data_IF_061268806144
#
_entry.id   IF_061268806144
#
_cell.length_a   1.000
_cell.length_b   1.000
_cell.length_c   1.000
_cell.angle_alpha   90.00
_cell.angle_beta   90.00
_cell.angle_gamma   90.00
#
_symmetry.space_group_name_H-M   'P 1'
#
loop_
_entity.id
_entity.type
_entity.pdbx_description
1 polymer ?
#
# COMPACT_ATOMS: atom_id res chain seq x y z
N UNK A 1 -16.53 3.74 -14.55
CA UNK A 1 -16.25 3.31 -13.62
C UNK A 1 -17.44 2.99 -12.26
N UNK A 2 -17.86 4.53 -12.27
CA UNK A 2 -19.22 4.88 -11.49
C UNK A 2 -20.12 4.23 -12.09
N UNK A 3 -20.73 3.21 -11.26
CA UNK A 3 -22.03 2.03 -11.53
C UNK A 3 -21.71 0.97 -11.17
N UNK A 4 -20.77 0.05 -10.44
CA UNK A 4 -20.55 -1.19 -10.84
C UNK A 4 -20.56 -1.80 -8.59
N UNK A 5 -20.00 -0.46 -8.03
CA UNK A 5 -20.53 -0.88 -6.91
C UNK A 5 -20.74 0.18 -6.02
N UNK A 6 -21.86 -0.26 -5.27
CA UNK A 6 -22.83 0.90 -4.24
C UNK A 6 -22.20 1.62 -3.57
N UNK A 7 -20.44 1.84 -3.19
CA UNK A 7 -19.81 2.14 -2.74
C UNK A 7 -18.68 2.66 -2.94
N UNK A 8 -17.38 3.68 -2.68
CA UNK A 8 -16.66 4.73 -3.00
C UNK A 8 -15.70 3.42 -3.36
N UNK A 9 -14.73 3.50 -4.87
CA UNK A 9 -14.01 2.85 -4.89
C UNK A 9 -12.48 3.68 -5.60
N UNK A 10 -11.92 3.64 -5.02
CA UNK A 10 -10.79 4.51 -5.31
C UNK A 10 -9.63 3.79 -6.13
N UNK A 11 -9.28 3.84 -7.69
CA UNK A 11 -8.40 3.25 -8.35
C UNK A 11 -7.34 3.27 -8.21
N UNK A 12 -6.49 2.46 -7.60
CA UNK A 12 -5.05 2.24 -7.59
C UNK A 12 -4.39 0.97 -8.40
N UNK A 13 -2.97 1.23 -8.28
CA UNK A 13 -2.43 0.24 -8.88
C UNK A 13 -0.69 -0.04 -7.84
N UNK A 14 -0.27 -1.01 -7.46
CA UNK A 14 1.05 -1.13 -7.05
C UNK A 14 1.99 -1.31 -7.98
N UNK A 15 2.76 -0.48 -8.69
CA UNK A 15 3.89 -0.42 -9.31
C UNK A 15 4.96 -1.15 -8.80
N UNK A 16 5.65 -1.97 -9.37
CA UNK A 16 6.87 -2.71 -8.69
C UNK A 16 8.20 -1.96 -9.96
N UNK A 17 8.78 -1.19 -8.90
CA UNK A 17 10.22 -0.45 -9.50
C UNK A 17 11.61 -1.76 -9.82
N UNK A 18 12.86 -1.34 -10.07
CA UNK A 18 13.96 -2.26 -9.89
C UNK A 18 14.50 -1.72 -8.48
N UNK A 19 13.55 -1.02 -7.60
CA UNK A 19 13.99 -0.93 -5.89
C UNK A 19 13.16 -1.33 -5.04
N UNK A 20 11.90 -1.81 -5.72
CA UNK A 20 10.52 -1.86 -4.55
C UNK A 20 9.17 -1.53 -5.20
N UNK A 21 8.43 -1.54 -4.40
CA UNK A 21 6.85 -1.28 -5.09
C UNK A 21 6.62 0.24 -4.39
N UNK A 22 5.64 0.84 -5.38
CA UNK A 22 5.52 2.00 -5.24
C UNK A 22 3.40 2.43 -5.60
N UNK A 23 2.65 2.49 -4.55
CA UNK A 23 1.04 2.61 -5.11
C UNK A 23 1.01 3.76 -5.50
N UNK A 24 0.31 3.86 -6.40
CA UNK A 24 -0.46 5.08 -7.34
C UNK A 24 -1.99 4.74 -6.84
N UNK A 25 -2.27 5.87 -6.30
CA UNK A 25 -3.89 6.01 -6.00
C UNK A 25 -4.03 6.86 -6.88
N UNK A 26 -5.84 6.99 -7.20
CA UNK A 26 -6.87 8.09 -7.86
C UNK A 26 -6.11 7.77 -9.28
N UNK A 27 -5.79 6.89 -9.67
CA UNK A 27 -5.08 6.26 -11.44
C UNK A 27 -6.27 6.38 -12.52
N UNK A 28 -5.81 6.69 -13.56
CA UNK A 28 -6.83 6.76 -14.85
C UNK A 28 -6.89 5.60 -15.75
N UNK A 29 -5.19 5.65 -15.74
CA UNK A 29 -4.60 4.69 -16.69
C UNK A 29 -3.53 3.72 -16.51
N UNK A 30 -3.07 2.50 -16.73
CA UNK A 30 -2.52 1.53 -15.85
C UNK A 30 -0.84 1.95 -16.28
N UNK A 31 0.03 1.79 -15.09
CA UNK A 31 1.33 2.43 -15.09
C UNK A 31 2.56 0.96 -15.37
N UNK A 32 3.43 1.44 -16.08
CA UNK A 32 4.54 0.33 -16.84
C UNK A 32 4.52 -0.18 -15.40
N UNK A 33 5.15 -1.04 -15.66
CA UNK A 33 6.19 -2.09 -14.62
C UNK A 33 7.70 -1.73 -14.91
N UNK A 34 8.51 -1.88 -14.21
CA UNK A 34 10.23 -1.83 -14.66
C UNK A 34 10.81 0.08 -14.54
N UNK A 35 9.96 1.04 -14.26
CA UNK A 35 10.27 1.78 -14.44
C UNK A 35 11.10 2.26 -13.84
N UNK A 36 12.35 3.33 -13.81
CA UNK A 36 12.56 4.23 -12.13
C UNK A 36 12.38 4.53 -11.02
N UNK A 37 12.12 4.90 -10.08
CA UNK A 37 11.30 5.05 -9.02
C UNK A 37 10.70 6.72 -9.58
N UNK A 38 11.54 7.61 -9.89
CA UNK A 38 11.16 9.06 -10.54
C UNK A 38 10.33 8.97 -11.79
N UNK A 39 10.88 7.70 -12.74
CA UNK A 39 9.58 7.89 -13.30
C UNK A 39 8.10 7.31 -12.95
N UNK A 40 8.08 6.53 -12.16
CA UNK A 40 6.83 5.78 -11.85
C UNK A 40 6.33 6.98 -10.81
N UNK A 41 6.85 8.18 -9.72
CA UNK A 41 6.25 9.21 -9.09
C UNK A 41 6.02 9.96 -10.15
N UNK A 42 6.69 10.61 -11.39
CA UNK A 42 6.20 10.94 -12.62
C UNK A 42 4.62 10.99 -12.94
N UNK A 43 4.70 9.57 -13.27
CA UNK A 43 3.48 8.89 -13.97
C UNK A 43 2.55 9.11 -13.02
N UNK A 44 2.32 8.83 -11.95
CA UNK A 44 1.35 8.82 -10.80
C UNK A 44 1.19 10.51 -10.62
N UNK A 45 1.76 11.10 -10.82
CA UNK A 45 1.57 12.76 -10.32
C UNK A 45 0.89 13.45 -11.82
N UNK A 46 1.63 13.12 -13.03
CA UNK A 46 0.82 13.21 -14.13
C UNK A 46 -0.66 12.87 -14.41
N UNK A 47 -1.41 11.51 -13.83
CA UNK A 47 -2.69 11.27 -13.88
C UNK A 47 -2.86 12.46 -12.50
N UNK A 48 -2.52 12.97 -11.85
CA UNK A 48 -3.01 14.19 -10.39
C UNK A 48 -3.41 12.87 -9.47
N UNK A 49 -2.47 11.47 -9.55
CA UNK A 49 -2.42 10.54 -8.26
C UNK A 49 -1.87 11.13 -7.06
N UNK A 50 -1.80 10.22 -6.01
CA UNK A 50 -1.33 10.32 -4.52
C UNK A 50 -0.03 8.60 -4.87
N UNK A 51 0.69 9.49 -4.22
CA UNK A 51 2.05 8.09 -4.31
C UNK A 51 1.72 8.10 -3.03
N UNK A 52 2.01 6.84 -2.76
CA UNK A 52 1.61 5.84 -1.44
C UNK A 52 3.11 4.85 -1.36
N UNK A 53 3.81 5.03 -0.09
CA UNK A 53 4.49 3.29 -0.17
C UNK A 53 4.24 2.38 0.52
N UNK A 54 3.76 1.61 0.23
CA UNK A 54 3.79 0.24 0.59
C UNK A 54 4.32 -0.63 1.85
N UNK A 55 3.82 -0.99 2.51
CA UNK A 55 4.34 -2.15 4.03
C UNK A 55 6.36 -1.54 3.97
N UNK A 56 6.69 -0.48 3.91
CA UNK A 56 7.80 0.25 4.76
C UNK A 56 8.23 -0.54 5.57
N UNK A 57 10.01 0.05 5.23
CA UNK A 57 11.13 -1.16 5.63
C UNK A 57 10.18 -2.45 6.59
N UNK A 58 9.91 -3.40 6.06
CA UNK A 58 9.58 -4.85 6.34
C UNK A 58 10.80 -5.13 5.44
N UNK A 59 11.71 -5.98 6.01
CA UNK A 59 12.85 -6.37 5.55
C UNK A 59 12.63 -8.30 5.27
N UNK A 60 11.60 -8.58 5.20
CA UNK A 60 11.50 -9.81 5.07
C UNK A 60 10.72 -9.63 3.92
N UNK A 61 10.50 -8.58 3.07
CA UNK A 61 9.79 -8.78 1.76
C UNK A 61 10.66 -7.58 0.60
N UNK A 62 10.70 -8.81 0.02
CA UNK A 62 12.02 -8.12 -1.11
C UNK A 62 11.29 -7.17 -1.81
N UNK A 63 9.94 -6.54 -2.46
CA UNK A 63 9.24 -5.43 -3.00
C UNK A 63 9.19 -4.66 -1.83
N UNK A 64 9.56 -4.56 -1.07
CA UNK A 64 9.47 -3.28 0.05
C UNK A 64 10.91 -1.83 -0.70
N UNK A 65 9.96 -1.15 -0.75
CA UNK A 65 11.22 -0.11 -1.15
C UNK A 65 12.62 0.22 -0.62
N UNK A 66 13.54 0.28 -1.24
CA UNK A 66 14.48 0.34 -0.56
C UNK A 66 14.69 1.79 0.30
N UNK A 67 15.43 1.24 1.88
CA UNK A 67 14.98 2.38 2.41
C UNK A 67 15.68 3.77 2.32
N UNK A 68 16.92 3.87 1.61
CA UNK A 68 17.55 4.97 1.74
C UNK A 68 17.05 5.49 0.38
N UNK A 69 15.75 4.97 -0.41
CA UNK A 69 15.35 5.67 -1.66
C UNK A 69 14.44 6.40 -0.82
N UNK A 70 13.35 5.92 0.01
CA UNK A 70 12.71 6.55 0.58
C UNK A 70 12.57 7.61 1.21
N UNK A 71 13.91 7.81 2.41
CA UNK A 71 14.50 8.78 2.63
C UNK A 71 14.57 10.14 1.36
N UNK A 72 15.38 9.61 0.49
CA UNK A 72 15.57 10.62 -0.76
C UNK A 72 14.87 10.92 -1.32
N UNK A 73 13.51 10.21 -1.38
CA UNK A 73 11.95 10.97 -2.06
C UNK A 73 10.75 11.35 -1.26
N UNK A 74 11.27 11.59 0.47
CA UNK A 74 10.33 12.05 1.09
C UNK A 74 9.71 13.24 1.09
N UNK A 75 10.00 13.75 0.53
CA UNK A 75 8.91 14.84 0.11
C UNK A 75 8.24 14.88 -0.84
N UNK A 76 8.38 13.67 -1.64
CA UNK A 76 7.46 13.47 -2.54
C UNK A 76 6.22 12.17 -2.49
N UNK A 77 6.52 11.84 -0.73
CA UNK A 77 5.55 10.29 -0.40
C UNK A 77 4.15 11.70 0.03
N UNK A 78 3.06 10.97 -0.62
CA UNK A 78 1.82 11.27 0.21
C UNK A 78 1.65 10.76 1.14
N UNK A 79 1.54 9.76 1.48
CA UNK A 79 1.10 8.41 2.20
C UNK A 79 1.78 7.54 2.22
N UNK A 80 2.07 6.96 3.40
CA UNK A 80 2.94 5.57 4.22
C UNK A 80 1.98 4.96 4.63
N UNK A 81 2.27 3.59 4.15
CA UNK A 81 1.14 2.53 4.72
C UNK A 81 1.81 2.17 6.33
N UNK A 82 1.04 2.74 7.30
CA UNK A 82 1.80 2.25 8.81
C UNK A 82 1.83 1.18 9.28
N UNK A 83 0.75 0.03 9.12
CA UNK A 83 0.24 -0.69 9.15
C UNK A 83 -0.64 -1.99 8.18
N UNK A 84 0.27 -2.61 7.91
CA UNK A 84 -0.36 -4.12 7.00
C UNK A 84 -0.26 -5.34 8.01
N UNK A 85 -1.34 -5.53 7.37
CA UNK A 85 -2.14 -7.06 8.41
C UNK A 85 -1.11 -8.25 8.54
N UNK A 86 -0.67 -8.54 7.27
CA UNK A 86 0.38 -9.45 6.74
C UNK A 86 2.16 -9.26 7.15
N UNK A 87 2.08 -8.26 7.57
CA UNK A 87 3.70 -7.73 8.08
C UNK A 87 4.03 -8.74 9.33
N UNK A 88 5.01 -9.31 8.88
CA UNK A 88 5.73 -10.17 10.48
C UNK A 88 6.02 -9.71 11.35
N UNK A 89 6.52 -8.66 11.50
CA UNK A 89 7.49 -7.65 12.48
C UNK A 89 6.40 -6.43 12.71
N UNK A 90 6.41 -6.10 14.21
CA UNK A 90 5.88 -4.80 14.71
C UNK A 90 6.65 -3.96 14.27
N UNK A 91 7.93 -4.39 14.61
CA UNK A 91 8.84 -3.33 14.14
C UNK A 91 9.03 -2.29 12.72
N UNK A 92 8.18 -2.91 11.99
CA UNK A 92 8.05 -2.10 10.68
C UNK A 92 7.26 -1.07 10.35
N UNK A 93 6.47 -1.52 11.38
CA UNK A 93 5.04 -1.12 11.18
C UNK A 93 5.43 0.58 12.54
N UNK A 94 6.10 0.42 13.22
CA UNK A 94 6.35 1.27 14.82
C UNK A 94 7.23 1.85 13.67
N UNK A 95 8.34 1.42 13.07
CA UNK A 95 9.00 2.50 12.57
C UNK A 95 8.60 3.43 11.07
N UNK A 96 7.71 2.82 10.61
CA UNK A 96 6.97 3.51 9.06
C UNK A 96 5.90 4.63 9.80
N UNK A 97 5.20 4.26 11.34
CA UNK A 97 4.67 5.54 12.15
C UNK A 97 5.75 6.39 12.22
N UNK A 98 6.35 5.61 13.29
CA UNK A 98 7.78 7.22 13.41
C UNK A 98 8.32 7.90 12.25
N UNK A 99 8.60 7.17 10.91
CA UNK A 99 8.81 7.81 9.75
C UNK A 99 7.95 9.10 9.53
N UNK A 100 6.83 8.15 9.29
CA UNK A 100 5.34 9.31 9.04
C UNK A 100 5.42 10.84 9.93
N UNK A 101 5.30 10.30 11.32
CA UNK A 101 5.12 11.83 12.15
C UNK A 101 6.88 12.52 12.25
N UNK A 102 7.74 12.11 11.90
CA UNK A 102 8.64 13.02 11.74
C UNK A 102 8.47 13.77 10.47
N UNK A 103 7.85 13.08 9.51
CA UNK A 103 8.04 14.36 8.29
C UNK A 103 6.55 14.51 7.98
N UNK A 104 5.42 14.49 8.62
CA UNK A 104 4.60 15.03 8.32
C UNK A 104 3.39 14.02 7.66
N UNK A 105 3.96 12.84 7.12
CA UNK A 105 3.33 12.15 6.02
C UNK A 105 1.69 11.76 6.34
N UNK A 106 0.84 11.76 5.86
CA UNK A 106 -0.27 10.59 5.97
C UNK A 106 -0.19 9.11 5.78
N UNK A 107 -0.86 8.67 7.35
CA UNK A 107 -0.47 6.99 7.50
C UNK A 107 -2.02 6.80 6.64
N UNK A 108 -1.97 5.17 5.82
CA UNK A 108 -2.53 4.70 6.00
C UNK A 108 -2.37 2.88 6.58
N UNK A 109 -3.20 2.16 6.45
CA UNK A 109 -3.63 0.56 6.83
C UNK A 109 -4.11 -0.05 5.69
N UNK A 110 -3.56 -1.14 5.04
CA UNK A 110 -3.96 -2.19 4.68
C UNK A 110 -3.50 -3.81 4.86
N UNK A 111 -4.87 -4.33 4.67
CA UNK A 111 -5.18 -5.46 4.89
C UNK A 111 -3.88 -6.73 4.08
N UNK A 112 -3.63 -5.68 2.81
CA UNK A 112 -2.79 -7.22 2.09
C UNK A 112 -4.03 -8.32 1.83
N UNK A 113 -5.15 -8.60 1.65
CA UNK A 113 -5.82 -9.35 2.00
C UNK A 113 -5.84 -10.24 0.08
N UNK A 114 -5.34 -11.70 0.49
CA UNK A 114 -4.94 -12.69 -0.83
C UNK A 114 -5.92 -13.81 -0.87
N UNK A 115 -7.16 -13.65 0.38
CA UNK A 115 -8.31 -14.60 0.72
C UNK A 115 -9.19 -13.59 1.10
N UNK A 116 -10.45 -14.48 1.07
CA UNK A 116 -12.15 -13.40 1.35
C UNK A 116 -11.54 -13.21 3.01
N UNK A 117 -11.20 -13.78 3.84
CA UNK A 117 -11.29 -13.93 5.11
C UNK A 117 -9.93 -13.10 5.52
N UNK A 118 -9.46 -12.54 5.00
CA UNK A 118 -8.42 -11.32 5.17
C UNK A 118 -8.57 -10.07 4.95
N UNK A 119 -9.74 -9.75 4.32
CA UNK A 119 -10.90 -8.84 4.14
C UNK A 119 -11.19 -7.52 5.03
N UNK A 120 -10.68 -6.87 5.52
CA UNK A 120 -10.67 -5.69 7.06
C UNK A 120 -10.01 -6.12 7.85
N UNK A 121 -8.71 -6.80 8.05
CA UNK A 121 -7.98 -7.20 8.91
C UNK A 121 -7.32 -5.92 9.36
N UNK A 122 -6.64 -5.39 8.26
CA UNK A 122 -6.49 -3.86 8.69
C UNK A 122 -7.32 -3.21 7.37
N UNK A 123 -7.70 -1.81 8.48
CA UNK A 123 -8.13 -0.62 7.76
C UNK A 123 -8.20 0.79 8.37
N UNK A 124 -8.77 1.43 7.51
CA UNK A 124 -8.35 3.41 8.27
C UNK A 124 -10.11 3.84 8.59
N UNK A 125 -9.94 4.15 9.59
CA UNK A 125 -11.08 4.77 10.23
C UNK A 125 -10.95 6.21 10.20
N UNK A 126 -11.82 6.36 9.21
CA UNK A 126 -12.02 8.54 8.77
C UNK A 126 -12.91 9.03 8.17
N UNK A 127 -12.90 10.35 8.25
CA UNK A 127 -14.00 11.04 8.02
C UNK A 127 -14.74 10.74 6.37
N UNK A 128 -15.36 10.93 5.87
CA UNK A 128 -16.12 10.70 4.91
C UNK A 128 -15.65 12.17 3.56
N UNK A 129 -14.98 11.40 2.62
CA UNK A 129 -14.22 11.94 2.02
C UNK A 129 -14.64 12.29 0.23
N UNK A 130 -14.36 13.86 -0.57
CA UNK A 130 -15.06 13.86 -1.84
C UNK A 130 -14.06 13.88 -3.11
N UNK A 131 -13.48 12.97 -3.22
CA UNK A 131 -12.41 13.04 -3.81
C UNK A 131 -11.02 13.25 -3.19
N UNK A 132 -9.76 13.27 -4.11
CA UNK A 132 -8.33 12.81 -4.20
C UNK A 132 -7.94 13.83 -2.69
N UNK A 133 -7.68 15.11 -2.98
CA UNK A 133 -7.47 15.85 -1.84
C UNK A 133 -7.99 16.27 -0.83
N UNK A 134 -9.19 15.61 -0.61
CA UNK A 134 -10.29 15.18 0.44
C UNK A 134 -10.01 13.83 1.05
N UNK A 135 -9.51 13.04 0.25
CA UNK A 135 -8.61 11.83 0.93
C UNK A 135 -7.42 12.14 1.93
N UNK A 136 -7.24 12.74 1.28
CA UNK A 136 -5.14 12.86 1.70
C UNK A 136 -5.51 13.60 2.90
N UNK A 137 -6.74 14.62 3.46
CA UNK A 137 -7.13 15.05 4.91
C UNK A 137 -7.53 14.22 5.58
N UNK A 138 -8.52 13.32 5.24
CA UNK A 138 -9.24 12.58 6.02
C UNK A 138 -7.44 11.56 6.15
N UNK A 139 -7.46 11.30 5.76
CA UNK A 139 -6.36 10.03 6.33
C UNK A 139 -5.51 11.16 7.40
N UNK A 140 -5.18 12.31 7.29
CA UNK A 140 -4.03 12.59 8.08
C UNK A 140 -5.23 12.78 10.06
N UNK A 141 -6.28 12.56 9.72
CA UNK A 141 -6.79 12.74 11.03
C UNK A 141 -7.43 11.46 11.19
N UNK A 142 -7.10 10.29 10.55
CA UNK A 142 -7.83 8.96 10.06
C UNK A 142 -6.63 8.53 11.56
N UNK A 143 -7.48 7.19 11.98
CA UNK A 143 -7.37 6.50 12.94
C UNK A 143 -6.61 4.86 12.09
N UNK A 144 -5.98 4.38 13.05
CA UNK A 144 -5.58 2.94 11.85
C UNK A 144 -6.00 1.65 12.56
N UNK A 145 -6.63 1.12 12.21
CA UNK A 145 -7.49 0.54 12.93
C UNK A 145 -7.05 -0.99 12.22
N UNK A 146 -6.94 -2.50 13.06
CA UNK A 146 -6.14 -3.61 12.83
C UNK A 146 -5.60 -4.67 13.52
N UNK A 147 -6.08 -5.69 13.23
CA UNK A 147 -5.44 -7.44 13.66
C UNK A 147 -4.31 -7.81 12.93
N UNK A 148 -3.72 -8.40 13.34
CA UNK A 148 -2.35 -9.52 12.65
C UNK A 148 -3.34 -10.89 11.57
N UNK A 149 -2.89 -10.87 10.67
CA UNK A 149 -3.22 -12.19 9.91
C UNK A 149 -2.68 -12.88 11.12
N UNK A 150 -2.79 -14.39 10.78
CA UNK A 150 -2.09 -15.16 12.01
C UNK A 150 -1.10 -15.93 10.99
N UNK A 151 0.27 -16.24 11.17
CA UNK A 151 0.97 -17.10 10.24
C UNK A 151 0.56 -18.43 9.57
N UNK A 152 -0.30 -19.00 9.77
CA UNK A 152 -1.17 -20.44 9.67
C UNK A 152 -1.53 -20.24 7.95
N UNK A 153 -2.23 -18.92 7.92
CA UNK A 153 -3.08 -18.39 6.63
C UNK A 153 -1.94 -18.16 5.42
N UNK A 154 -0.38 -17.91 5.93
CA UNK A 154 0.22 -17.62 5.42
C UNK A 154 1.05 -19.19 4.16
N UNK A 155 0.37 -20.00 5.23
CA UNK A 155 1.05 -21.27 4.62
C UNK A 155 -0.13 -21.92 3.04
N UNK A 156 -1.17 -21.13 3.56
CA UNK A 156 -2.86 -21.65 2.87
C UNK A 156 -1.96 -20.60 1.73
N UNK A 157 -2.14 -19.59 1.47
CA UNK A 157 -1.24 -18.48 -0.02
C UNK A 157 -0.61 -19.19 -0.86
N UNK A 158 0.52 -20.14 0.06
CA UNK A 158 2.08 -20.62 -0.70
C UNK A 158 0.99 -22.17 -1.47
N UNK A 159 0.48 -22.67 -0.29
CA UNK A 159 0.12 -24.14 -0.83
C UNK A 159 -1.00 -23.43 -2.25
N UNK A 160 -1.47 -22.75 -2.24
CA UNK A 160 -2.58 -22.19 -3.84
C UNK A 160 -1.37 -22.24 -4.30
N UNK A 161 -0.41 -21.05 -4.92
CA UNK A 161 0.45 -21.15 -5.39
C UNK A 161 1.18 -22.31 -5.99
N UNK A 162 1.46 -23.18 -4.43
CA UNK A 162 2.00 -24.37 -5.56
C UNK A 162 1.19 -25.36 -5.97
N UNK A 163 -0.55 -25.35 -5.92
CA UNK A 163 -1.11 -26.65 -6.17
C UNK A 163 -1.43 -25.85 -7.86
N UNK A 164 -1.04 -24.43 -8.38
CA UNK A 164 -1.34 -23.72 -9.36
C UNK A 164 -0.49 -24.25 -10.83
N UNK A 165 0.65 -24.24 -9.58
CA UNK A 165 1.91 -25.07 -11.15
C UNK A 165 1.71 -26.71 -10.96
N UNK A 166 1.49 -26.94 -10.47
CA UNK A 166 0.74 -28.55 -10.53
C UNK A 166 0.11 -28.73 -11.57
N UNK A 167 -1.02 -28.15 -11.88
CA UNK A 167 -2.09 -28.38 -12.47
C UNK A 167 -1.81 -27.40 -14.05
N UNK A 168 -0.57 -27.09 -14.26
CA UNK A 168 0.19 -26.81 -15.93
C UNK A 168 1.27 -27.92 -16.43
N UNK A 169 1.09 -28.91 -16.19
CA UNK A 169 1.37 -29.88 -16.61
C UNK A 169 0.90 -31.36 -17.02
#
# INVERSE_FOLDING_TARGET
MQGLAPFKVIVAEEILTPHGEIIGMFLKETIPSGLSVEQTISQIRTQGGLVCIPHPFDTFRPSALDSGIIEEIVDQIDIIEAFNSRAPLLQSSTKAQTFADKYGIAKSAGSDAHTIGEIGNAYMEMPEFNGRDDFLQALRTGKVVGRRTSPLIHFVTAWEKLKGSLKRQ
#
